data_IF_014234938909
#
_entry.id   IF_014234938909
#
_cell.length_a   1.000
_cell.length_b   1.000
_cell.length_c   1.000
_cell.angle_alpha   90.00
_cell.angle_beta   90.00
_cell.angle_gamma   90.00
#
_symmetry.space_group_name_H-M   'P 1'
#
loop_
_entity.id
_entity.type
_entity.pdbx_description
1 polymer ?
#
# COMPACT_ATOMS: atom_id res chain seq x y z
N UNK A 1 10.00 51.42 -51.34
CA UNK A 1 10.49 52.45 -50.77
C UNK A 1 10.23 52.33 -49.26
N UNK A 2 11.35 52.08 -48.91
CA UNK A 2 12.62 53.04 -47.51
C UNK A 2 11.35 54.00 -47.10
N UNK A 3 11.59 53.88 -45.81
CA UNK A 3 12.65 54.44 -44.35
C UNK A 3 12.64 53.64 -43.32
N UNK A 4 13.75 52.74 -42.77
CA UNK A 4 13.32 52.75 -41.25
C UNK A 4 14.60 53.76 -40.71
N UNK A 5 14.11 53.87 -39.28
CA UNK A 5 15.26 54.51 -38.53
C UNK A 5 14.49 54.14 -37.12
N UNK A 6 15.91 53.48 -36.33
CA UNK A 6 16.00 52.78 -35.56
C UNK A 6 16.25 53.95 -33.89
N UNK A 7 15.89 53.78 -32.63
CA UNK A 7 16.93 54.08 -31.10
C UNK A 7 15.49 53.78 -30.19
N UNK A 8 16.02 53.97 -29.10
CA UNK A 8 17.00 53.29 -28.49
C UNK A 8 16.64 53.63 -26.79
N UNK A 9 16.98 52.20 -26.33
CA UNK A 9 16.93 52.15 -24.39
C UNK A 9 15.12 52.86 -23.78
N UNK A 10 14.73 52.16 -22.62
CA UNK A 10 15.53 51.94 -21.44
C UNK A 10 14.32 51.17 -21.17
N UNK A 11 14.93 49.90 -20.09
CA UNK A 11 15.35 49.74 -18.72
C UNK A 11 14.08 50.10 -17.45
N UNK A 12 13.73 48.66 -17.03
CA UNK A 12 13.29 48.19 -15.85
C UNK A 12 13.28 47.34 -15.55
N UNK A 13 13.92 46.72 -14.95
CA UNK A 13 14.03 45.30 -13.59
C UNK A 13 13.44 45.59 -12.47
N UNK A 14 12.17 44.80 -12.40
CA UNK A 14 10.97 45.00 -11.23
C UNK A 14 11.21 43.66 -10.71
N UNK A 15 12.55 43.74 -9.97
CA UNK A 15 12.92 42.47 -8.86
C UNK A 15 11.90 43.00 -7.60
N UNK A 16 11.14 41.95 -7.44
CA UNK A 16 10.08 41.90 -6.26
C UNK A 16 10.69 41.67 -5.44
N UNK A 17 11.03 42.22 -4.45
CA UNK A 17 12.07 41.70 -3.22
C UNK A 17 10.54 41.60 -2.27
N UNK A 18 10.49 40.47 -2.26
CA UNK A 18 9.12 39.92 -1.29
C UNK A 18 9.79 39.82 -0.13
N UNK A 19 9.72 41.16 0.89
CA UNK A 19 10.16 40.41 2.32
C UNK A 19 9.24 39.48 2.85
N UNK A 20 9.62 37.93 3.20
CA UNK A 20 8.99 37.25 4.41
C UNK A 20 9.72 36.68 5.33
N UNK A 21 9.58 37.63 6.20
CA UNK A 21 10.32 37.13 7.23
C UNK A 21 9.43 35.95 8.36
N UNK A 22 10.28 34.70 7.93
CA UNK A 22 10.08 34.11 9.60
C UNK A 22 8.90 33.09 9.69
N UNK A 23 8.86 31.89 9.52
CA UNK A 23 8.39 30.63 10.53
C UNK A 23 9.10 29.63 9.41
N UNK A 24 9.93 28.81 9.85
CA UNK A 24 9.65 28.23 10.92
C UNK A 24 9.18 27.01 11.04
N UNK A 25 9.47 26.03 9.73
CA UNK A 25 9.39 24.22 9.43
C UNK A 25 9.67 24.20 8.65
N UNK A 26 11.00 23.37 8.47
CA UNK A 26 11.60 22.44 7.55
C UNK A 26 10.56 21.77 7.16
N UNK A 27 9.73 22.47 6.45
CA UNK A 27 8.80 20.74 5.60
C UNK A 27 9.81 20.22 4.54
N UNK A 28 10.60 19.37 4.85
CA UNK A 28 11.50 18.57 4.00
C UNK A 28 10.45 17.98 2.97
N UNK A 29 10.60 18.52 1.90
CA UNK A 29 10.11 18.74 0.72
C UNK A 29 9.45 16.75 0.55
N UNK A 30 8.06 16.89 0.69
CA UNK A 30 7.62 15.51 0.82
C UNK A 30 7.00 15.69 -0.56
N UNK A 31 7.83 16.20 -1.45
CA UNK A 31 7.25 16.52 -3.13
C UNK A 31 8.24 16.15 -4.27
N UNK A 32 9.23 15.27 -3.66
CA UNK A 32 9.90 14.72 -4.29
C UNK A 32 9.13 13.83 -5.37
N UNK A 33 8.79 14.29 -6.60
CA UNK A 33 7.13 13.84 -7.24
C UNK A 33 7.43 12.15 -7.22
N UNK A 34 6.47 11.29 -6.58
CA UNK A 34 6.09 10.18 -6.77
C UNK A 34 5.73 10.04 -8.44
N UNK A 35 6.02 8.64 -8.94
CA UNK A 35 5.41 8.36 -10.35
C UNK A 35 4.05 8.40 -10.24
N UNK A 36 3.27 7.51 -9.17
CA UNK A 36 2.20 6.85 -8.88
C UNK A 36 1.59 7.25 -7.56
N UNK A 37 0.42 7.70 -7.60
CA UNK A 37 -0.12 7.48 -5.48
C UNK A 37 -1.46 6.22 -5.28
N UNK A 38 -1.01 5.68 -4.36
CA UNK A 38 -2.01 4.66 -4.00
C UNK A 38 -2.45 4.80 -2.79
N UNK A 39 -3.57 4.70 -2.12
CA UNK A 39 -4.33 4.87 -1.26
C UNK A 39 -4.76 3.33 -0.86
N UNK A 40 -3.95 3.08 0.56
CA UNK A 40 -4.02 1.98 1.04
C UNK A 40 -5.23 1.56 1.87
N UNK A 41 -6.00 2.15 1.99
CA UNK A 41 -7.61 2.17 2.62
C UNK A 41 -8.24 1.23 1.32
N UNK A 42 -8.94 0.17 2.29
CA UNK A 42 -9.77 -0.61 1.41
C UNK A 42 -10.68 -0.56 0.51
N UNK A 43 -11.07 0.54 0.41
CA UNK A 43 -12.10 1.23 -0.31
C UNK A 43 -12.10 1.01 -1.93
N UNK A 44 -11.09 0.45 -2.91
CA UNK A 44 -11.25 0.43 -4.29
C UNK A 44 -11.27 -1.27 -4.09
N UNK A 45 -12.08 -2.32 -4.73
CA UNK A 45 -11.63 -3.63 -5.10
C UNK A 45 -11.72 -4.04 -6.50
N UNK A 46 -10.61 -3.69 -7.27
CA UNK A 46 -10.28 -3.69 -8.80
C UNK A 46 -9.85 -5.05 -8.70
N UNK A 47 -9.51 -6.13 -7.93
CA UNK A 47 -9.49 -7.62 -7.88
C UNK A 47 -10.84 -8.13 -7.94
N UNK A 48 -10.98 -7.71 -6.71
CA UNK A 48 -12.67 -8.06 -6.51
C UNK A 48 -12.92 -8.23 -5.02
N UNK A 49 -14.69 -8.58 -4.47
CA UNK A 49 -15.17 -8.32 -3.28
C UNK A 49 -14.23 -8.77 -2.07
N UNK A 50 -13.48 -7.68 -1.12
CA UNK A 50 -13.08 -7.69 0.05
C UNK A 50 -13.76 -9.05 0.97
N UNK A 51 -15.07 -8.67 0.71
CA UNK A 51 -15.77 -9.51 2.19
C UNK A 51 -15.68 -10.48 1.62
N UNK A 52 -15.78 -11.15 0.45
CA UNK A 52 -15.62 -12.72 -0.11
C UNK A 52 -14.25 -13.32 0.07
N UNK A 53 -13.29 -12.45 0.17
CA UNK A 53 -12.07 -13.14 0.33
C UNK A 53 -11.57 -13.38 1.48
N UNK A 54 -12.22 -12.16 2.87
CA UNK A 54 -12.12 -12.04 3.89
C UNK A 54 -12.32 -13.84 4.49
N UNK A 55 -13.43 -13.98 3.61
CA UNK A 55 -14.57 -15.22 4.36
C UNK A 55 -14.06 -16.10 3.69
N UNK A 56 -13.63 -16.31 2.46
CA UNK A 56 -13.05 -17.78 1.57
C UNK A 56 -11.65 -17.86 2.73
N UNK A 57 -10.70 -17.22 2.91
CA UNK A 57 -9.38 -17.03 3.54
C UNK A 57 -9.42 -17.39 4.98
N UNK A 58 -10.70 -16.90 5.44
CA UNK A 58 -10.91 -17.77 7.17
C UNK A 58 -11.81 -19.02 6.64
N UNK A 59 -12.28 -19.70 5.68
CA UNK A 59 -12.85 -20.74 5.18
C UNK A 59 -11.85 -22.22 5.46
N UNK A 60 -10.56 -21.32 4.46
CA UNK A 60 -9.46 -22.46 3.93
C UNK A 60 -8.79 -22.24 5.03
N UNK A 61 -8.47 -21.51 6.25
CA UNK A 61 -7.56 -21.75 7.48
C UNK A 61 -8.68 -22.38 8.35
N UNK A 62 -10.14 -22.45 8.35
CA UNK A 62 -10.89 -23.75 9.29
C UNK A 62 -10.67 -24.89 8.74
N UNK A 63 -10.22 -25.31 7.58
CA UNK A 63 -9.90 -26.73 6.77
C UNK A 63 -8.59 -27.38 7.04
N UNK A 64 -8.95 -28.65 6.98
CA UNK A 64 -8.05 -29.62 7.37
C UNK A 64 -7.00 -29.81 6.26
N UNK A 65 -7.10 -29.41 5.29
CA UNK A 65 -6.32 -29.53 3.56
C UNK A 65 -5.79 -28.13 3.44
N UNK A 66 -4.28 -28.05 2.73
CA UNK A 66 -3.65 -26.94 2.38
C UNK A 66 -4.29 -26.90 1.10
N UNK A 67 -4.26 -25.19 0.92
CA UNK A 67 -4.35 -24.65 -0.71
C UNK A 67 -3.83 -23.53 -0.82
N UNK A 68 -4.12 -22.65 -2.18
CA UNK A 68 -2.71 -22.24 -2.66
C UNK A 68 -3.85 -20.25 -2.30
N UNK A 69 -3.23 -19.57 -2.33
CA UNK A 69 -3.45 -18.11 -2.42
C UNK A 69 -4.40 -17.91 -3.71
N UNK A 70 -4.27 -18.12 -4.89
CA UNK A 70 -5.19 -18.43 -6.13
C UNK A 70 -6.59 -19.43 -5.71
N UNK A 71 -6.29 -20.47 -5.34
CA UNK A 71 -7.46 -21.24 -5.20
C UNK A 71 -8.52 -20.53 -4.11
N UNK A 72 -7.76 -19.74 -3.12
CA UNK A 72 -9.05 -18.42 -2.24
C UNK A 72 -9.32 -17.49 -3.07
N UNK A 73 -8.69 -16.90 -4.06
CA UNK A 73 -8.92 -15.70 -4.55
C UNK A 73 -9.95 -15.60 -6.14
N UNK A 74 -9.55 -16.96 -6.45
CA UNK A 74 -10.70 -17.99 -7.04
C UNK A 74 -12.21 -17.53 -6.39
N UNK A 75 -11.77 -18.37 -5.67
CA UNK A 75 -13.21 -18.93 -4.99
C UNK A 75 -13.82 -17.77 -4.12
N UNK A 76 -13.25 -16.25 -4.00
CA UNK A 76 -14.00 -15.21 -3.80
C UNK A 76 -14.37 -14.66 -4.97
N UNK A 77 -14.28 -15.20 -5.79
CA UNK A 77 -14.68 -14.44 -6.95
C UNK A 77 -13.74 -13.38 -7.70
N UNK A 78 -12.69 -13.18 -7.38
CA UNK A 78 -11.72 -12.34 -8.16
C UNK A 78 -11.69 -12.28 -9.43
N UNK A 79 -11.17 -11.66 -10.16
CA UNK A 79 -10.97 -11.62 -11.40
C UNK A 79 -9.82 -10.12 -11.48
N UNK A 80 -8.95 -10.68 -12.86
CA UNK A 80 -7.94 -9.55 -13.05
C UNK A 80 -6.87 -9.75 -12.28
N UNK A 81 -5.46 -9.27 -13.02
CA UNK A 81 -4.18 -10.10 -12.77
C UNK A 81 -3.80 -8.88 -11.55
N UNK A 82 -2.77 -9.65 -10.74
CA UNK A 82 -1.93 -9.94 -9.92
C UNK A 82 -0.82 -11.23 -9.77
N UNK A 83 0.19 -10.60 -9.34
CA UNK A 83 1.54 -11.78 -9.24
C UNK A 83 1.95 -11.79 -7.85
N UNK A 84 1.63 -11.14 -6.84
CA UNK A 84 2.24 -11.19 -5.27
C UNK A 84 1.05 -10.61 -4.83
N UNK A 85 1.18 -11.49 -3.12
CA UNK A 85 0.61 -10.57 -2.14
C UNK A 85 1.77 -10.02 -1.36
N UNK A 86 2.27 -9.02 -0.60
CA UNK A 86 2.93 -8.60 0.63
C UNK A 86 1.74 -8.03 2.04
N UNK A 87 2.33 -8.34 3.32
CA UNK A 87 1.60 -7.87 4.21
C UNK A 87 2.57 -6.48 4.65
N UNK A 88 1.56 -5.27 4.80
CA UNK A 88 1.94 -4.25 5.61
C UNK A 88 1.47 -3.94 7.18
N UNK A 89 2.06 -4.47 8.47
CA UNK A 89 1.36 -3.93 9.22
C UNK A 89 1.85 -2.51 9.75
N UNK A 90 1.05 -2.31 11.09
CA UNK A 90 1.26 -1.37 11.39
C UNK A 90 2.49 -0.58 11.80
N UNK A 91 3.21 0.41 11.79
CA UNK A 91 4.04 0.91 12.13
C UNK A 91 5.23 0.64 10.79
N UNK A 92 4.78 0.34 9.64
CA UNK A 92 5.33 0.35 8.38
C UNK A 92 5.59 1.61 7.81
N UNK A 93 6.90 2.48 7.54
CA UNK A 93 6.91 3.75 7.12
C UNK A 93 6.95 3.46 5.52
N UNK A 94 7.10 4.65 4.41
CA UNK A 94 6.96 4.66 3.20
C UNK A 94 7.97 3.87 2.43
N UNK A 95 9.11 4.29 3.43
CA UNK A 95 10.43 3.26 2.53
C UNK A 95 10.57 1.92 2.94
N UNK A 96 9.39 1.61 3.78
CA UNK A 96 9.81 -0.03 4.12
C UNK A 96 8.51 -0.75 3.16
N UNK A 97 7.18 0.05 3.13
CA UNK A 97 6.50 -0.46 2.04
C UNK A 97 6.96 -0.79 0.59
N UNK A 98 7.61 0.55 0.12
CA UNK A 98 8.03 0.13 -1.21
C UNK A 98 9.40 -0.93 -1.05
N UNK A 99 10.22 -1.35 -0.40
CA UNK A 99 11.46 -2.28 0.32
C UNK A 99 10.30 -3.69 -0.17
N UNK A 100 9.04 -3.80 0.68
CA UNK A 100 8.16 -4.92 0.73
C UNK A 100 7.41 -5.20 -0.10
N UNK A 101 7.32 -3.93 -1.23
CA UNK A 101 6.30 -4.04 -2.32
C UNK A 101 7.14 -4.54 -3.25
N UNK A 102 8.66 -4.21 -3.32
CA UNK A 102 8.90 -4.25 -4.57
C UNK A 102 8.85 -3.37 -5.02
N UNK A 103 8.43 -2.30 -4.90
CA UNK A 103 8.47 -0.80 -5.81
C UNK A 103 9.24 0.15 -5.42
N UNK A 104 8.93 1.28 -6.49
CA UNK A 104 10.10 2.62 -6.11
C UNK A 104 8.97 3.55 -6.59
N UNK A 105 8.66 4.73 -5.56
CA UNK A 105 8.13 6.31 -6.19
C UNK A 105 6.83 6.43 -6.45
N UNK A 106 6.09 5.32 -5.30
CA UNK A 106 4.60 4.83 -5.01
C UNK A 106 4.71 6.26 -3.74
N UNK A 107 3.53 7.07 -4.05
CA UNK A 107 3.03 8.23 -2.78
C UNK A 107 2.01 7.18 -2.17
N UNK A 108 2.48 6.31 -0.77
CA UNK A 108 1.08 5.73 -0.12
C UNK A 108 0.49 6.56 0.84
N UNK A 109 -1.09 6.18 0.68
CA UNK A 109 -1.71 7.33 1.34
C UNK A 109 -2.41 6.45 2.26
N UNK A 110 -2.77 6.46 3.67
CA UNK A 110 -3.74 6.13 4.52
C UNK A 110 -3.05 4.61 5.00
N UNK A 111 -1.73 4.91 5.27
CA UNK A 111 -0.97 4.06 6.06
C UNK A 111 -1.33 3.89 7.20
N UNK A 112 -1.08 2.06 7.63
CA UNK A 112 -1.37 1.63 9.13
C UNK A 112 -1.09 2.44 9.78
N UNK A 113 -2.03 3.35 10.77
CA UNK A 113 -1.62 4.15 11.61
C UNK A 113 -1.03 3.34 12.83
N UNK A 114 0.54 4.18 13.84
CA UNK A 114 1.33 3.76 14.92
C UNK A 114 0.41 3.05 15.73
N UNK A 115 0.70 2.13 16.42
CA UNK A 115 -0.42 1.41 17.54
C UNK A 115 -0.10 2.89 18.81
N UNK A 116 -1.05 3.35 19.37
CA UNK A 116 -1.22 3.93 20.17
C UNK A 116 -0.44 3.62 21.86
N UNK A 117 0.16 4.88 22.10
CA UNK A 117 1.09 4.47 23.36
C UNK A 117 0.33 3.51 24.43
N UNK A 118 -1.02 4.23 24.79
CA UNK A 118 -1.28 3.04 26.07
C UNK A 118 -1.49 1.86 25.13
N UNK A 119 -1.33 1.20 23.95
CA UNK A 119 -1.00 -0.17 23.98
C UNK A 119 -2.63 -1.15 23.90
N UNK A 120 -3.97 -0.14 23.54
CA UNK A 120 -5.40 -0.41 23.05
C UNK A 120 -5.43 -0.64 22.03
N UNK A 121 -6.06 -2.07 21.72
CA UNK A 121 -6.64 -2.65 20.91
C UNK A 121 -5.43 -3.25 19.91
N UNK A 122 -6.02 -4.53 19.05
CA UNK A 122 -5.56 -5.45 18.22
C UNK A 122 -4.42 -4.61 17.20
N UNK A 123 -3.41 -5.33 17.02
CA UNK A 123 -2.28 -4.87 15.54
C UNK A 123 -3.16 -5.43 14.53
N UNK A 124 -3.14 -4.39 13.31
CA UNK A 124 -3.55 -4.08 12.31
C UNK A 124 -2.75 -3.88 10.95
N UNK A 125 -3.26 -4.30 9.80
CA UNK A 125 -2.37 -3.80 8.61
C UNK A 125 -3.60 -3.89 7.22
N UNK A 126 -2.40 -4.16 6.39
CA UNK A 126 -3.15 -4.68 5.08
C UNK A 126 -2.07 -5.26 4.51
N UNK A 127 -3.10 -6.27 3.68
CA UNK A 127 -2.44 -7.24 2.57
C UNK A 127 -2.58 -6.43 1.45
N UNK A 128 -1.21 -6.55 0.71
CA UNK A 128 -1.59 -5.58 -0.23
C UNK A 128 -1.04 -6.62 -1.99
N UNK A 129 -2.11 -6.42 -2.52
CA UNK A 129 -2.01 -7.38 -3.92
C UNK A 129 -1.29 -6.23 -5.34
N UNK A 130 0.09 -6.75 -5.36
CA UNK A 130 0.58 -6.18 -6.78
C UNK A 130 0.26 -7.13 -8.07
N UNK A 131 0.50 -6.20 -9.07
CA UNK A 131 0.92 -6.66 -10.62
C UNK A 131 1.91 -5.56 -10.71
N UNK A 132 3.59 -6.74 -11.44
CA UNK A 132 4.58 -5.87 -11.48
C UNK A 132 4.95 -4.39 -10.55
N UNK A 133 5.33 -3.42 -10.95
CA UNK A 133 5.38 -2.16 -9.75
C UNK A 133 3.95 -1.65 -9.88
N UNK A 134 2.78 -2.13 -9.73
CA UNK A 134 1.40 -1.53 -9.68
C UNK A 134 0.78 -2.15 -8.06
N UNK A 135 0.37 -1.50 -7.42
CA UNK A 135 -0.25 -1.73 -6.44
C UNK A 135 -1.79 -1.94 -6.95
N UNK A 136 -2.70 -3.11 -6.71
CA UNK A 136 -3.90 -3.33 -7.19
C UNK A 136 -5.06 -3.32 -5.99
N UNK A 137 -4.55 -3.76 -4.92
CA UNK A 137 -5.80 -3.73 -3.98
C UNK A 137 -5.58 -3.93 -2.82
N UNK A 138 -5.78 -3.95 -1.58
CA UNK A 138 -5.40 -4.07 -0.54
C UNK A 138 -6.81 -4.35 0.16
N UNK A 139 -6.29 -5.69 1.54
CA UNK A 139 -7.58 -6.18 2.41
C UNK A 139 -6.94 -6.05 3.75
N UNK A 140 -7.60 -5.10 4.68
CA UNK A 140 -7.60 -5.01 5.90
C UNK A 140 -7.34 -6.50 6.54
N UNK A 141 -6.79 -6.40 7.87
CA UNK A 141 -7.06 -6.95 8.62
C UNK A 141 -6.59 -6.63 10.34
N UNK A 142 -7.15 -7.50 11.52
CA UNK A 142 -6.73 -6.99 12.68
C UNK A 142 -6.75 -8.47 13.62
N UNK A 143 -5.68 -8.31 14.12
CA UNK A 143 -4.55 -9.62 15.19
C UNK A 143 -5.63 -9.50 16.02
N UNK A 144 -5.62 -11.03 16.20
CA UNK A 144 -6.34 -11.92 17.09
C UNK A 144 -8.26 -11.82 16.29
N UNK A 145 -8.76 -11.32 15.54
CA UNK A 145 -10.07 -11.31 14.51
C UNK A 145 -9.87 -11.82 13.12
N UNK A 146 -9.33 -11.05 12.32
CA UNK A 146 -9.63 -11.48 10.84
C UNK A 146 -8.24 -11.28 10.24
N UNK A 147 -6.82 -11.31 11.04
CA UNK A 147 -5.79 -11.97 10.36
C UNK A 147 -5.61 -13.50 10.04
N UNK A 148 -5.98 -13.68 8.70
CA UNK A 148 -5.62 -15.01 8.00
C UNK A 148 -4.47 -15.52 7.81
N UNK A 149 -3.55 -14.44 7.59
CA UNK A 149 -2.26 -15.13 7.21
C UNK A 149 -1.39 -15.17 7.93
N UNK A 150 -0.59 -15.99 8.63
CA UNK A 150 0.89 -15.94 9.43
C UNK A 150 1.89 -15.95 8.79
N UNK A 151 2.29 -15.03 8.27
CA UNK A 151 3.45 -14.49 7.44
C UNK A 151 4.87 -13.51 8.13
N UNK A 152 5.55 -14.12 8.07
CA UNK A 152 7.01 -13.48 8.48
C UNK A 152 7.51 -12.18 7.78
N UNK A 153 8.13 -11.02 8.29
CA UNK A 153 7.87 -9.86 7.68
C UNK A 153 8.72 -9.56 6.89
N UNK A 154 8.40 -9.36 5.49
CA UNK A 154 9.04 -9.77 4.58
C UNK A 154 8.81 -11.10 3.77
N UNK A 155 7.95 -11.80 3.85
CA UNK A 155 7.26 -12.89 3.34
C UNK A 155 6.84 -12.24 2.01
N UNK A 156 6.92 -12.89 0.83
CA UNK A 156 5.95 -12.67 -0.31
C UNK A 156 5.59 -13.93 -0.91
N UNK A 157 3.80 -13.54 -0.96
CA UNK A 157 2.95 -14.67 -1.49
C UNK A 157 2.79 -14.44 -2.90
N UNK A 158 2.76 -15.54 -3.45
CA UNK A 158 2.08 -15.49 -5.28
C UNK A 158 1.26 -16.35 -5.21
N UNK A 159 0.57 -16.57 -6.23
CA UNK A 159 -0.58 -16.91 -6.74
C UNK A 159 -0.64 -18.72 -6.34
N UNK A 160 1.00 -18.92 -6.59
CA UNK A 160 0.82 -20.43 -6.04
C UNK A 160 1.80 -21.23 -4.67
N UNK A 161 1.33 -20.15 -4.15
CA UNK A 161 1.88 -20.10 -3.09
C UNK A 161 1.05 -21.20 -1.69
N UNK A 162 1.56 -22.36 -1.01
CA UNK A 162 0.86 -23.51 -0.87
C UNK A 162 0.91 -23.04 0.61
N UNK A 163 -0.27 -23.09 1.16
CA UNK A 163 -0.94 -22.48 2.65
C UNK A 163 -1.36 -23.55 3.35
N UNK A 164 -0.67 -23.77 4.40
CA UNK A 164 -1.21 -24.45 5.19
C UNK A 164 -1.95 -23.85 6.47
N UNK A 165 -3.40 -24.83 6.67
CA UNK A 165 -4.13 -24.29 7.57
C UNK A 165 -3.29 -24.44 9.18
N UNK A 166 -3.32 -23.56 10.16
CA UNK A 166 -2.82 -23.32 11.73
C UNK A 166 -4.18 -23.81 12.46
N UNK A 167 -4.00 -24.59 13.22
CA UNK A 167 -5.37 -25.05 14.33
C UNK A 167 -5.03 -23.88 15.54
N UNK A 168 -6.47 -23.25 15.72
CA UNK A 168 -6.38 -22.53 17.12
C UNK A 168 -7.30 -21.86 17.08
N UNK A 169 -7.65 -20.93 18.21
CA UNK A 169 -8.72 -19.49 18.39
C UNK A 169 -8.79 -18.92 17.61
N UNK A 170 -7.82 -18.45 16.85
CA UNK A 170 -8.05 -17.47 15.62
C UNK A 170 -7.22 -18.59 14.42
N UNK A 171 -7.94 -19.29 13.86
CA UNK A 171 -7.12 -20.39 13.10
C UNK A 171 -6.31 -19.11 11.45
N UNK A 172 -5.16 -19.90 11.19
CA UNK A 172 -4.18 -19.02 9.92
C UNK A 172 -3.75 -19.76 9.01
N UNK A 173 -3.57 -19.29 8.15
CA UNK A 173 -2.99 -19.84 6.93
C UNK A 173 -1.69 -19.45 6.83
N UNK A 174 -0.67 -20.48 7.15
CA UNK A 174 1.20 -20.24 6.80
C UNK A 174 1.89 -20.77 5.51
N UNK A 175 2.10 -19.92 5.32
CA UNK A 175 2.93 -20.25 3.33
C UNK A 175 4.27 -21.60 4.24
N UNK A 176 3.83 -22.74 3.02
CA UNK A 176 4.97 -23.73 3.35
C UNK A 176 5.68 -24.14 1.77
#
# INVERSE_FOLDING_TARGET
MKNAVAALAIGALLTSAGCGLLDGSDDGDAGAGCTTTFDLSPVKENLGPRVGFKEKAAQAAEASAPTTLIAITTAAGWSGDWDRMVDIPQNTRADQIDALAGTSGVCWKNAPKPRSADGDGPHRGYYLFLKGDQPRQTIDWSGNFDQVFAVDKGTVLTPDTTLTPVPGPHPQLRPT
#
